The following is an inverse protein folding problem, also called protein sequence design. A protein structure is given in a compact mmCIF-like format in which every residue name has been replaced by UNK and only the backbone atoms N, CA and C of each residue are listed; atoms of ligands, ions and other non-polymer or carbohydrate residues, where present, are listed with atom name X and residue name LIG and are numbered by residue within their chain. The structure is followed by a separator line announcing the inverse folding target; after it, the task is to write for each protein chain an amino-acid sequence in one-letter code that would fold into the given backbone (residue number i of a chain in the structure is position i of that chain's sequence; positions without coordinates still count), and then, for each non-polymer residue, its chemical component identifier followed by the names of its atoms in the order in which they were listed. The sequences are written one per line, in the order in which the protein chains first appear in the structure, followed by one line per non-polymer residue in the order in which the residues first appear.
data_IF_332514115035
#
_entry.id   IF_332514115035
#
_cell.length_a   1.000
_cell.length_b   1.000
_cell.length_c   1.000
_cell.angle_alpha   90.00
_cell.angle_beta   90.00
_cell.angle_gamma   90.00
#
_symmetry.space_group_name_H-M   'P 1'
#
loop_
_entity.id
_entity.type
_entity.pdbx_description
1 polymer ?
#
# COMPACT_ATOMS: atom_id res chain seq x y z
N UNK A 1 -46.67 -6.30 30.65
CA UNK A 1 -47.07 -6.58 31.69
C UNK A 1 -48.39 -5.71 32.08
N UNK A 2 -48.50 -4.23 32.28
CA UNK A 2 -49.19 -3.85 32.65
C UNK A 2 -50.92 -3.76 31.87
N UNK A 3 -50.74 -3.88 30.49
CA UNK A 3 -51.88 -4.58 29.66
C UNK A 3 -52.20 -6.04 29.96
N UNK A 4 -51.45 -6.77 30.48
CA UNK A 4 -51.90 -8.10 31.06
C UNK A 4 -52.58 -8.49 31.97
N UNK A 5 -52.11 -7.47 33.06
CA UNK A 5 -52.33 -7.56 34.39
C UNK A 5 -53.98 -6.10 34.93
N UNK A 6 -54.42 -5.71 33.51
CA UNK A 6 -55.36 -5.20 33.09
C UNK A 6 -55.29 -3.81 34.45
N UNK A 7 -54.14 -3.05 34.34
CA UNK A 7 -53.58 -2.00 34.90
C UNK A 7 -52.99 -1.00 33.71
N UNK A 8 -53.53 -1.00 32.33
CA UNK A 8 -53.33 -0.22 31.28
C UNK A 8 -54.31 -1.03 30.70
N UNK A 9 -55.02 0.17 29.68
CA UNK A 9 -56.07 -0.41 29.07
C UNK A 9 -55.34 -0.44 27.43
N UNK A 10 -54.17 0.10 26.90
CA UNK A 10 -53.33 0.20 25.99
C UNK A 10 -52.16 0.51 26.28
N UNK A 11 -51.29 0.24 25.43
CA UNK A 11 -49.77 0.38 24.91
C UNK A 11 -49.08 1.30 23.83
N UNK A 12 -48.48 1.83 23.91
CA UNK A 12 -48.36 2.89 22.51
C UNK A 12 -46.55 2.79 22.74
N UNK A 13 -46.17 2.73 21.80
CA UNK A 13 -44.66 2.43 21.71
C UNK A 13 -43.65 1.81 20.89
N UNK A 14 -42.42 1.79 20.81
CA UNK A 14 -41.70 0.73 19.79
C UNK A 14 -41.48 -0.22 20.17
N UNK A 15 -43.08 -1.32 20.20
CA UNK A 15 -43.05 -2.40 20.09
C UNK A 15 -42.75 -3.84 19.33
N UNK A 16 -42.39 -4.60 18.90
CA UNK A 16 -42.40 -6.22 18.05
C UNK A 16 -43.31 -6.61 17.97
N UNK A 17 -44.42 -6.70 17.53
CA UNK A 17 -45.17 -7.82 16.72
C UNK A 17 -44.45 -9.18 17.10
N UNK A 18 -44.65 -10.61 18.20
CA UNK A 18 -43.96 -11.99 17.91
C UNK A 18 -44.94 -12.24 18.21
N UNK A 19 -44.99 -13.95 18.07
CA UNK A 19 -46.10 -14.82 18.25
C UNK A 19 -46.58 -15.41 20.08
N UNK A 20 -45.45 -15.16 20.13
CA UNK A 20 -45.50 -15.17 22.04
C UNK A 20 -46.24 -14.30 23.07
N UNK A 21 -46.33 -12.86 22.40
CA UNK A 21 -46.77 -11.92 23.02
C UNK A 21 -48.83 -11.54 22.03
N UNK A 22 -48.43 -12.05 21.20
CA UNK A 22 -49.84 -12.36 20.39
C UNK A 22 -50.86 -13.49 20.87
N UNK A 23 -50.01 -14.71 21.89
CA UNK A 23 -50.97 -15.36 22.71
C UNK A 23 -51.95 -14.42 23.92
N UNK A 24 -50.79 -13.77 24.40
CA UNK A 24 -51.45 -12.85 25.63
C UNK A 24 -52.13 -11.31 25.37
N UNK A 25 -51.69 -10.88 24.53
CA UNK A 25 -52.42 -9.62 24.19
C UNK A 25 -52.74 -9.52 22.08
N UNK A 26 -53.84 -8.85 22.26
CA UNK A 26 -53.73 -8.47 20.53
C UNK A 26 -53.29 -7.12 20.47
N UNK A 27 -52.88 -6.97 19.11
CA UNK A 27 -51.78 -6.09 18.59
C UNK A 27 -52.96 -5.51 17.12
N UNK A 28 -52.62 -4.10 16.90
CA UNK A 28 -53.35 -3.34 15.73
C UNK A 28 -52.18 -3.92 14.38
N UNK A 29 -53.55 -3.52 13.88
CA UNK A 29 -52.02 -3.89 12.02
C UNK A 29 -51.03 -2.61 11.98
N UNK A 30 -49.95 -3.28 11.79
CA UNK A 30 -48.41 -2.51 11.82
C UNK A 30 -48.72 -1.36 11.03
N UNK A 31 -47.92 -0.01 11.68
CA UNK A 31 -47.93 0.64 10.44
C UNK A 31 -46.78 1.23 10.31
N UNK A 32 -45.56 0.53 10.50
CA UNK A 32 -44.10 1.15 10.26
C UNK A 32 -43.64 -0.67 10.41
N UNK A 33 -42.76 -0.54 9.21
CA UNK A 33 -41.66 -1.68 8.55
C UNK A 33 -40.72 -2.14 9.34
N UNK A 34 -40.23 -2.59 10.34
CA UNK A 34 -38.54 -2.52 10.92
C UNK A 34 -37.80 -3.22 10.59
N UNK A 35 -36.79 -3.50 10.36
CA UNK A 35 -35.51 -4.54 9.89
C UNK A 35 -34.88 -4.28 11.07
N UNK A 36 -33.86 -5.58 11.03
CA UNK A 36 -32.53 -5.53 12.17
C UNK A 36 -31.75 -4.72 11.08
N UNK A 37 -30.53 -4.19 11.70
CA UNK A 37 -29.61 -3.77 11.29
C UNK A 37 -28.39 -3.38 12.19
N UNK A 38 -27.21 -3.49 11.24
CA UNK A 38 -25.61 -3.91 12.49
C UNK A 38 -24.94 -2.39 11.73
N UNK A 39 -24.85 -1.55 12.44
CA UNK A 39 -23.88 -0.60 12.81
C UNK A 39 -22.75 -0.63 13.40
N UNK A 40 -21.81 -0.30 12.26
CA UNK A 40 -20.45 -0.80 12.59
C UNK A 40 -19.84 0.91 12.75
N UNK A 41 -18.88 1.31 13.50
CA UNK A 41 -18.25 2.37 12.87
C UNK A 41 -16.96 2.70 12.31
N UNK A 42 -17.49 3.83 11.70
CA UNK A 42 -16.45 4.32 10.74
C UNK A 42 -15.11 4.57 11.11
N UNK A 43 -14.60 3.47 10.50
CA UNK A 43 -12.85 3.73 10.60
C UNK A 43 -12.18 4.90 9.71
N UNK A 44 -11.82 5.86 10.44
CA UNK A 44 -11.01 7.10 9.63
C UNK A 44 -9.77 6.50 8.67
N UNK A 45 -10.15 6.43 7.34
CA UNK A 45 -9.10 5.88 6.75
C UNK A 45 -8.00 7.43 6.68
N UNK A 46 -7.04 6.99 7.29
CA UNK A 46 -5.81 7.72 7.40
C UNK A 46 -4.78 6.70 6.55
N UNK A 47 -4.94 7.57 5.16
CA UNK A 47 -4.02 6.77 4.16
C UNK A 47 -2.02 7.03 4.14
N UNK A 48 -1.91 5.64 4.51
CA UNK A 48 -0.41 5.25 5.21
C UNK A 48 0.76 6.27 3.86
N UNK A 49 1.27 7.45 4.51
CA UNK A 49 2.27 7.84 3.48
C UNK A 49 2.87 6.26 2.79
N UNK A 50 2.96 5.30 3.46
CA UNK A 50 3.48 3.94 2.64
C UNK A 50 3.41 3.19 1.82
N UNK A 51 1.02 3.82 1.41
CA UNK A 51 0.58 3.17 0.47
C UNK A 51 1.26 3.12 -1.11
N UNK A 52 2.14 3.87 -1.28
CA UNK A 52 2.93 3.64 -2.75
C UNK A 52 4.16 2.76 -2.57
N UNK A 53 4.07 2.12 -1.26
CA UNK A 53 5.56 1.59 -1.37
C UNK A 53 4.36 -0.27 -0.81
N UNK A 54 3.60 0.20 -0.51
CA UNK A 54 2.47 -1.43 -0.68
C UNK A 54 2.56 -2.36 -1.30
N UNK A 55 2.71 -2.04 -2.97
CA UNK A 55 2.58 -3.12 -3.73
C UNK A 55 3.62 -3.76 -4.00
N UNK A 56 4.34 -3.78 -2.65
CA UNK A 56 5.65 -4.62 -2.90
C UNK A 56 6.65 -4.51 -1.22
N UNK A 57 6.88 -5.66 -1.11
CA UNK A 57 7.46 -5.96 0.41
C UNK A 57 9.04 -5.35 -0.11
N UNK A 58 9.24 -4.76 1.33
CA UNK A 58 10.23 -3.87 1.42
C UNK A 58 11.55 -5.26 1.16
N UNK A 59 11.66 -6.26 1.13
CA UNK A 59 12.40 -7.47 0.47
C UNK A 59 12.51 -6.93 -0.90
N UNK A 60 11.70 -6.88 -1.73
CA UNK A 60 11.81 -6.75 -3.06
C UNK A 60 12.22 -5.49 -3.42
N UNK A 61 12.21 -4.48 -2.84
CA UNK A 61 13.20 -2.98 -3.08
C UNK A 61 14.18 -3.21 -2.55
N UNK A 62 14.59 -4.08 -1.53
CA UNK A 62 15.98 -4.27 -1.32
C UNK A 62 16.85 -5.01 -2.25
N UNK A 63 16.31 -5.96 -2.96
CA UNK A 63 16.70 -7.16 -3.75
C UNK A 63 17.13 -5.98 -5.00
N UNK A 64 15.69 -5.26 -5.26
CA UNK A 64 15.85 -4.35 -6.72
C UNK A 64 17.14 -3.56 -6.93
N UNK A 65 17.28 -2.77 -5.39
CA UNK A 65 18.38 -1.83 -4.80
C UNK A 65 20.00 -2.52 -5.42
N UNK A 66 20.29 -4.04 -4.54
CA UNK A 66 21.07 -4.31 -4.46
C UNK A 66 21.55 -5.57 -6.27
N UNK A 67 20.40 -6.03 -6.79
CA UNK A 67 20.66 -6.62 -8.13
C UNK A 67 21.29 -5.29 -9.08
N UNK A 68 20.20 -4.32 -9.26
CA UNK A 68 20.73 -2.88 -10.09
C UNK A 68 22.25 -1.98 -9.42
N UNK A 69 22.44 -2.45 -8.29
CA UNK A 69 24.08 -2.26 -7.97
C UNK A 69 25.15 -2.62 -8.27
N UNK A 70 24.81 -4.01 -8.27
CA UNK A 70 26.04 -5.06 -7.96
C UNK A 70 25.83 -5.40 -9.81
N UNK A 71 24.86 -5.68 -10.72
CA UNK A 71 24.68 -5.80 -12.39
C UNK A 71 25.57 -4.53 -12.69
N UNK A 72 25.47 -3.28 -12.47
CA UNK A 72 26.35 -2.03 -12.74
C UNK A 72 27.63 -1.92 -12.13
N UNK A 73 28.13 -2.40 -10.95
CA UNK A 73 29.32 -2.75 -10.50
C UNK A 73 30.28 -3.35 -11.22
N UNK A 74 29.63 -4.90 -11.45
CA UNK A 74 30.38 -6.23 -12.31
C UNK A 74 30.85 -5.53 -13.39
N UNK A 75 29.03 -4.97 -14.02
CA UNK A 75 29.75 -4.56 -15.49
C UNK A 75 30.82 -3.68 -16.20
N UNK A 76 30.95 -2.37 -15.23
CA UNK A 76 31.87 -1.37 -14.81
C UNK A 76 33.30 -1.81 -14.58
N UNK A 77 33.28 -3.12 -13.87
CA UNK A 77 34.32 -3.73 -13.43
C UNK A 77 34.85 -3.91 -14.69
N UNK A 78 34.30 -4.88 -15.52
CA UNK A 78 34.39 -5.44 -16.59
C UNK A 78 34.89 -4.60 -17.57
N UNK A 79 34.27 -3.31 -18.07
CA UNK A 79 34.48 -2.48 -18.62
C UNK A 79 35.83 -2.03 -18.38
N UNK A 80 36.18 -1.71 -17.76
CA UNK A 80 37.46 -1.09 -17.30
C UNK A 80 38.61 -1.65 -17.16
N UNK A 81 38.09 -3.31 -16.42
CA UNK A 81 39.60 -4.26 -16.62
C UNK A 81 40.04 -4.57 -18.27
N UNK A 82 39.18 -4.48 -19.60
CA UNK A 82 39.04 -4.99 -20.37
C UNK A 82 39.35 -3.49 -21.73
N UNK A 83 39.11 -2.50 -20.78
CA UNK A 83 39.23 -1.36 -21.71
C UNK A 83 41.22 -0.99 -21.79
N UNK A 84 41.29 -0.94 -23.57
CA UNK A 84 42.64 -0.57 -23.11
C UNK A 84 43.33 0.90 -23.14
N UNK A 85 42.54 2.18 -22.94
CA UNK A 85 42.63 3.11 -22.53
C UNK A 85 42.30 3.45 -21.13
N UNK A 86 41.64 2.72 -20.03
CA UNK A 86 40.86 3.12 -18.80
C UNK A 86 42.39 2.95 -18.09
N UNK A 87 42.60 1.62 -17.36
CA UNK A 87 43.30 0.91 -16.81
C UNK A 87 45.07 1.30 -17.03
N UNK A 88 44.89 0.62 -18.24
CA UNK A 88 46.50 0.10 -18.72
C UNK A 88 47.57 0.95 -19.17
N UNK A 89 46.57 2.80 -19.69
CA UNK A 89 47.50 3.34 -20.20
C UNK A 89 48.30 4.94 -19.28
N UNK A 90 47.14 4.93 -18.18
CA UNK A 90 47.10 6.28 -18.12
C UNK A 90 48.56 5.91 -16.07
N UNK A 91 49.01 4.53 -16.24
CA UNK A 91 50.27 4.07 -15.43
C UNK A 91 51.76 4.05 -16.37
N UNK A 92 51.53 3.95 -17.77
CA UNK A 92 52.35 3.69 -18.85
C UNK A 92 52.92 4.84 -19.20
N UNK A 93 51.67 5.96 -19.34
CA UNK A 93 52.17 7.19 -20.23
C UNK A 93 52.51 8.41 -19.68
N UNK A 94 51.72 8.53 -18.06
CA UNK A 94 52.85 9.92 -17.30
C UNK A 94 51.56 10.95 -17.83
N UNK A 95 51.08 10.85 -18.77
CA UNK A 95 50.02 12.18 -19.78
C UNK A 95 48.29 12.38 -18.92
N UNK A 96 48.38 14.07 -18.84
CA UNK A 96 47.29 14.15 -18.28
C UNK A 96 46.20 14.05 -18.75
N UNK A 97 45.29 14.02 -18.29
CA UNK A 97 43.61 13.30 -18.39
C UNK A 97 42.59 14.07 -18.61
N UNK A 98 42.86 14.04 -20.49
CA UNK A 98 41.77 15.08 -21.22
C UNK A 98 40.51 13.96 -22.55
N UNK A 99 40.61 13.15 -22.12
CA UNK A 99 39.38 12.11 -23.28
C UNK A 99 38.27 11.94 -22.03
N UNK A 100 37.21 11.83 -22.30
CA UNK A 100 35.64 11.86 -21.61
C UNK A 100 35.65 10.73 -20.82
N UNK A 101 36.16 10.61 -19.28
CA UNK A 101 35.69 9.73 -18.74
C UNK A 101 34.58 9.64 -18.13
N UNK A 102 34.09 8.22 -18.68
CA UNK A 102 32.97 7.73 -18.38
C UNK A 102 32.99 7.04 -16.85
N UNK A 103 33.07 7.74 -15.95
CA UNK A 103 33.52 7.81 -14.83
C UNK A 103 32.79 7.12 -14.05
N UNK A 104 33.04 6.08 -12.79
CA UNK A 104 31.38 5.37 -12.07
C UNK A 104 30.60 6.18 -11.42
N UNK A 105 30.67 7.89 -11.29
CA UNK A 105 29.53 8.14 -10.67
C UNK A 105 28.96 9.03 -11.73
N UNK A 106 29.18 8.93 -13.13
CA UNK A 106 28.40 9.32 -14.09
C UNK A 106 27.16 8.01 -14.93
N UNK A 107 28.06 6.93 -14.56
CA UNK A 107 27.49 5.35 -14.76
C UNK A 107 26.25 5.49 -13.81
N UNK A 108 26.75 5.66 -12.48
CA UNK A 108 25.44 5.26 -11.91
C UNK A 108 24.18 6.22 -11.70
N UNK A 109 24.99 7.66 -12.12
CA UNK A 109 23.58 8.63 -12.15
C UNK A 109 23.29 8.36 -13.58
N UNK A 110 23.54 7.61 -14.82
CA UNK A 110 22.87 7.36 -15.77
C UNK A 110 21.57 6.48 -15.43
N UNK A 111 22.39 5.15 -14.91
CA UNK A 111 21.30 4.06 -14.14
C UNK A 111 20.17 4.38 -13.18
N UNK A 112 20.37 5.32 -12.38
CA UNK A 112 19.61 5.76 -11.53
C UNK A 112 18.77 6.43 -12.77
N UNK A 113 19.27 7.40 -13.37
CA UNK A 113 18.07 8.05 -14.47
C UNK A 113 17.59 7.03 -15.31
N UNK A 114 17.93 6.04 -15.78
CA UNK A 114 17.24 5.18 -16.99
C UNK A 114 16.14 4.06 -15.62
N UNK A 115 16.60 3.61 -14.78
CA UNK A 115 15.77 3.02 -13.38
C UNK A 115 14.76 4.02 -13.20
N UNK A 116 14.23 5.18 -13.22
CA UNK A 116 13.54 6.37 -12.76
C UNK A 116 12.86 6.79 -13.94
N UNK A 117 13.49 6.97 -15.53
CA UNK A 117 12.99 7.19 -16.49
C UNK A 117 12.12 6.97 -17.39
N UNK A 118 12.43 5.53 -17.29
CA UNK A 118 11.25 4.28 -17.28
C UNK A 118 9.88 3.94 -16.84
N UNK A 119 10.30 4.07 -15.53
CA UNK A 119 9.36 4.00 -14.27
C UNK A 119 8.53 4.56 -14.62
N UNK A 120 7.76 5.63 -15.65
CA UNK A 120 6.58 6.36 -15.51
C UNK A 120 5.80 6.34 -17.16
#
# INVERSE_FOLDING_TARGET
GEVFYRRADMAIGSLTINEERSEIIDFSVPFVETGISVMVSRSNGTVSPSAFLEPYSPAVWVMMFVMCLTVVAVTVFIFEYFSPVGYNRSLAAGQRTGGSKFTIGKSIWLLWALVFNNSV
#
